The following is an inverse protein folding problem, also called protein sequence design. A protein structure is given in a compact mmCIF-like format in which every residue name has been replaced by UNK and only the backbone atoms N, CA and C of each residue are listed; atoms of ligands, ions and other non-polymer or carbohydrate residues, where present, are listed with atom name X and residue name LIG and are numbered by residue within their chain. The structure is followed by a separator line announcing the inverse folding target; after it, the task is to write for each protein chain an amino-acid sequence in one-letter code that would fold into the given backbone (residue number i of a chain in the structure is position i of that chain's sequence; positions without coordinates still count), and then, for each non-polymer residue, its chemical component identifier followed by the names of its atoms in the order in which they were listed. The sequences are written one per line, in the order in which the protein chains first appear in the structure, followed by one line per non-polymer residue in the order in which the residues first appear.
data_IF_645800146569
#
_entry.id   IF_645800146569
#
_cell.length_a   1.000
_cell.length_b   1.000
_cell.length_c   1.000
_cell.angle_alpha   90.00
_cell.angle_beta   90.00
_cell.angle_gamma   90.00
#
_symmetry.space_group_name_H-M   'P 1'
#
loop_
_entity.id
_entity.type
_entity.pdbx_description
1 polymer ?
#
# COMPACT_ATOMS: atom_id res chain seq x y z
N UNK A 1 -29.44 -105.08 -27.36
CA UNK A 1 -29.90 -104.04 -26.93
C UNK A 1 -28.74 -103.08 -25.80
N UNK A 2 -27.70 -103.22 -26.22
CA UNK A 2 -27.17 -101.70 -27.66
C UNK A 2 -27.43 -100.13 -26.59
N UNK A 3 -26.54 -99.75 -26.18
CA UNK A 3 -26.75 -98.67 -26.61
C UNK A 3 -25.19 -98.24 -26.07
N UNK A 4 -23.91 -98.16 -27.27
CA UNK A 4 -22.85 -97.21 -27.15
C UNK A 4 -23.13 -95.55 -26.78
N UNK A 5 -22.80 -95.34 -26.27
CA UNK A 5 -22.50 -94.05 -25.95
C UNK A 5 -21.01 -93.72 -25.08
N UNK A 6 -19.57 -93.42 -26.32
CA UNK A 6 -18.44 -92.96 -25.28
C UNK A 6 -18.65 -90.94 -25.68
N UNK A 7 -17.71 -91.03 -24.40
CA UNK A 7 -17.08 -89.68 -24.45
C UNK A 7 -17.16 -88.59 -24.90
N UNK A 8 -17.53 -87.53 -23.85
CA UNK A 8 -17.24 -86.10 -24.12
C UNK A 8 -16.41 -85.88 -23.03
N UNK A 9 -14.94 -85.27 -23.09
CA UNK A 9 -13.47 -85.53 -22.68
C UNK A 9 -14.12 -83.92 -21.16
N UNK A 10 -13.83 -84.20 -19.93
CA UNK A 10 -13.59 -83.56 -19.04
C UNK A 10 -12.98 -84.11 -17.74
N UNK A 11 -11.70 -83.59 -17.86
CA UNK A 11 -10.65 -84.03 -17.26
C UNK A 11 -10.63 -83.63 -16.30
N UNK A 12 -10.67 -84.23 -15.08
CA UNK A 12 -10.59 -83.31 -13.41
C UNK A 12 -9.24 -82.75 -13.23
N UNK A 13 -9.14 -81.50 -13.46
CA UNK A 13 -7.80 -80.78 -12.77
C UNK A 13 -7.85 -81.82 -11.83
N UNK A 14 -6.44 -81.98 -11.29
CA UNK A 14 -5.79 -82.47 -10.01
C UNK A 14 -6.15 -81.58 -9.08
N UNK A 15 -6.10 -81.87 -7.53
CA UNK A 15 -6.98 -80.62 -6.43
C UNK A 15 -5.10 -79.89 -6.57
N UNK A 16 -5.30 -78.76 -6.69
CA UNK A 16 -4.80 -77.73 -6.54
C UNK A 16 -3.61 -78.12 -5.23
N UNK A 17 -1.98 -78.31 -4.84
CA UNK A 17 -1.67 -78.48 -3.74
C UNK A 17 -1.78 -77.58 -2.57
N UNK A 18 -2.68 -77.87 -1.92
CA UNK A 18 -2.83 -77.08 -0.33
C UNK A 18 -1.54 -75.86 -0.50
N UNK A 19 -1.73 -74.98 0.33
CA UNK A 19 -0.86 -73.90 0.45
C UNK A 19 0.12 -74.06 1.63
N UNK A 20 1.29 -74.13 1.33
CA UNK A 20 2.14 -74.48 2.31
C UNK A 20 2.01 -73.66 3.65
N UNK A 21 2.46 -74.75 4.79
CA UNK A 21 1.95 -74.69 6.09
C UNK A 21 2.44 -73.74 6.32
N UNK A 22 3.39 -72.86 5.98
CA UNK A 22 3.86 -71.43 6.45
C UNK A 22 2.96 -70.51 7.55
N UNK A 23 1.80 -70.45 6.95
CA UNK A 23 0.99 -69.39 7.93
C UNK A 23 1.22 -69.98 9.30
N UNK A 24 1.47 -70.88 9.90
CA UNK A 24 0.94 -70.73 11.17
C UNK A 24 3.18 -70.65 11.75
N UNK A 25 3.97 -70.87 11.34
CA UNK A 25 5.34 -70.20 11.55
C UNK A 25 5.49 -68.33 11.44
N UNK A 26 4.68 -67.88 10.33
CA UNK A 26 5.02 -66.47 10.56
C UNK A 26 4.13 -66.14 11.64
N UNK A 27 2.90 -66.67 12.17
CA UNK A 27 2.09 -66.58 13.17
C UNK A 27 2.88 -66.50 14.68
N UNK A 28 3.23 -67.46 14.71
CA UNK A 28 4.57 -67.80 15.88
C UNK A 28 5.76 -67.50 16.34
N UNK A 29 6.25 -66.89 14.92
CA UNK A 29 7.62 -66.16 14.66
C UNK A 29 6.86 -64.59 15.20
N UNK A 30 5.64 -63.73 14.52
CA UNK A 30 4.78 -62.72 14.60
C UNK A 30 4.77 -62.50 16.29
N UNK A 31 4.19 -63.39 17.14
CA UNK A 31 3.84 -64.08 18.40
C UNK A 31 5.23 -63.46 19.53
N UNK A 32 6.21 -64.09 18.72
CA UNK A 32 7.71 -64.17 19.62
C UNK A 32 8.35 -62.89 19.53
N UNK A 33 7.94 -62.53 18.40
CA UNK A 33 8.71 -60.90 18.12
C UNK A 33 7.69 -60.00 19.25
N UNK A 34 6.58 -60.60 19.27
CA UNK A 34 5.71 -58.94 19.55
C UNK A 34 5.95 -59.19 21.34
N UNK A 35 6.17 -60.73 21.95
CA UNK A 35 6.61 -60.81 23.30
C UNK A 35 7.92 -60.26 23.50
N UNK A 36 9.03 -60.28 22.84
CA UNK A 36 10.24 -59.73 22.78
C UNK A 36 10.48 -58.26 22.45
N UNK A 37 9.57 -57.95 21.32
CA UNK A 37 9.85 -55.93 21.06
C UNK A 37 8.60 -55.58 21.48
N UNK A 38 7.30 -55.93 21.55
CA UNK A 38 5.91 -55.58 20.78
C UNK A 38 5.63 -54.56 22.51
N UNK A 39 6.52 -54.57 23.34
CA UNK A 39 6.28 -53.06 24.81
C UNK A 39 7.30 -52.08 23.89
N UNK A 40 8.42 -52.38 23.84
CA UNK A 40 8.80 -51.02 23.30
C UNK A 40 8.73 -50.18 22.01
N UNK A 41 7.98 -51.44 20.75
CA UNK A 41 7.31 -51.05 19.63
C UNK A 41 5.95 -50.28 20.05
N UNK A 42 5.42 -50.49 20.91
CA UNK A 42 4.22 -49.80 20.79
C UNK A 42 4.64 -48.27 21.78
N UNK A 43 5.42 -48.19 23.04
CA UNK A 43 6.01 -46.94 23.68
C UNK A 43 6.53 -46.12 22.19
N UNK A 44 7.11 -46.26 21.29
CA UNK A 44 7.70 -46.10 20.01
C UNK A 44 6.58 -45.55 19.46
N UNK A 45 5.63 -46.30 18.87
CA UNK A 45 4.22 -45.72 18.19
C UNK A 45 3.81 -44.45 18.73
N UNK A 46 3.32 -44.71 20.30
CA UNK A 46 2.67 -43.58 20.92
C UNK A 46 4.04 -42.18 21.02
N UNK A 47 5.00 -42.25 21.30
CA UNK A 47 6.23 -40.93 20.90
C UNK A 47 5.66 -40.28 19.63
N UNK A 48 5.17 -41.65 18.96
CA UNK A 48 5.56 -41.26 17.35
C UNK A 48 3.57 -40.19 16.90
N UNK A 49 2.97 -40.84 17.50
CA UNK A 49 1.39 -40.19 17.16
C UNK A 49 1.68 -38.97 17.99
N UNK A 50 2.11 -38.81 19.69
CA UNK A 50 2.04 -37.64 20.08
C UNK A 50 3.09 -36.52 19.36
N UNK A 51 3.97 -37.15 18.30
CA UNK A 51 4.62 -35.66 18.02
C UNK A 51 4.21 -35.66 16.54
N UNK A 52 3.14 -36.43 16.00
CA UNK A 52 2.40 -35.89 14.57
C UNK A 52 1.43 -35.23 15.16
N UNK A 53 0.73 -35.55 16.03
CA UNK A 53 -0.23 -34.44 16.86
C UNK A 53 0.46 -33.16 17.53
N UNK A 54 1.69 -33.05 17.85
CA UNK A 54 2.41 -32.46 17.98
C UNK A 54 2.16 -31.00 17.02
N UNK A 55 2.89 -31.76 15.68
CA UNK A 55 3.18 -31.07 14.90
C UNK A 55 2.00 -30.54 13.92
N UNK A 56 1.06 -31.30 13.93
CA UNK A 56 -0.53 -31.22 13.54
C UNK A 56 -1.22 -29.61 13.90
N UNK A 57 -0.94 -29.56 15.55
CA UNK A 57 -1.27 -28.94 15.84
C UNK A 57 -0.24 -27.76 15.57
N UNK A 58 0.95 -27.51 16.15
CA UNK A 58 1.39 -26.61 15.48
C UNK A 58 1.50 -26.26 14.23
N UNK A 59 1.21 -26.94 13.14
CA UNK A 59 1.14 -26.65 11.79
C UNK A 59 -0.41 -25.75 11.72
N UNK A 60 -1.62 -26.52 12.15
CA UNK A 60 -2.96 -25.51 12.55
C UNK A 60 -3.42 -24.65 13.17
N UNK A 61 -2.05 -24.89 13.91
CA UNK A 61 -2.45 -23.32 15.11
C UNK A 61 -1.47 -21.79 14.31
N UNK A 62 -0.61 -22.27 13.32
CA UNK A 62 -0.18 -21.38 12.33
C UNK A 62 -0.72 -21.11 11.51
N UNK A 63 -1.96 -21.51 10.92
CA UNK A 63 -2.47 -21.94 10.04
C UNK A 63 -4.00 -20.89 10.70
N UNK A 64 -4.33 -21.19 11.40
CA UNK A 64 -5.27 -20.61 12.40
C UNK A 64 -5.21 -19.12 12.71
N UNK A 65 -3.70 -19.25 13.19
CA UNK A 65 -3.71 -17.68 13.32
C UNK A 65 -3.40 -16.86 12.03
N UNK A 66 -2.75 -17.30 10.89
CA UNK A 66 -2.84 -16.90 10.03
C UNK A 66 -4.42 -16.39 9.32
N UNK A 67 -5.37 -17.21 9.59
CA UNK A 67 -6.92 -17.00 8.76
C UNK A 67 -7.41 -15.91 9.70
N UNK A 68 -7.26 -16.07 11.09
CA UNK A 68 -7.84 -15.13 12.24
C UNK A 68 -7.24 -13.67 11.93
N UNK A 69 -5.75 -13.73 11.59
CA UNK A 69 -5.30 -12.04 11.02
C UNK A 69 -5.66 -11.39 10.07
N UNK A 70 -5.37 -13.09 9.13
CA UNK A 70 -6.27 -12.22 7.70
C UNK A 70 -7.93 -11.65 8.08
N UNK A 71 -8.61 -12.27 8.75
CA UNK A 71 -10.12 -11.86 8.98
C UNK A 71 -10.14 -10.42 9.78
N UNK A 72 -9.42 -10.65 10.85
CA UNK A 72 -8.85 -9.10 11.91
C UNK A 72 -8.76 -7.69 10.37
N UNK A 73 -8.10 -8.09 9.53
CA UNK A 73 -7.64 -7.43 8.83
C UNK A 73 -8.61 -7.01 7.81
N UNK A 74 -9.94 -7.50 7.56
CA UNK A 74 -10.92 -6.88 6.83
C UNK A 74 -11.84 -6.66 7.78
N UNK A 75 -11.87 -6.72 8.92
CA UNK A 75 -12.66 -5.96 10.27
C UNK A 75 -12.68 -5.07 10.35
N UNK A 76 -11.16 -4.81 10.47
CA UNK A 76 -10.87 -3.41 11.05
C UNK A 76 -11.53 -2.51 10.35
N UNK A 77 -11.65 -1.28 10.82
CA UNK A 77 -12.03 -0.42 9.98
C UNK A 77 -11.55 0.77 10.11
N UNK A 78 -10.63 1.57 11.04
CA UNK A 78 -9.83 2.07 11.58
C UNK A 78 -8.01 1.98 11.04
N UNK A 79 -7.34 2.94 10.28
CA UNK A 79 -5.91 2.54 10.08
C UNK A 79 -5.12 2.61 11.90
N UNK A 80 -5.87 2.70 12.67
CA UNK A 80 -5.24 2.92 13.95
C UNK A 80 -5.38 1.11 14.49
N UNK A 81 -6.17 0.62 14.13
CA UNK A 81 -6.54 -0.81 14.33
C UNK A 81 -5.98 -1.63 13.55
N UNK A 82 -5.36 -1.51 12.52
CA UNK A 82 -4.44 -2.08 11.37
C UNK A 82 -2.98 -1.68 11.64
N UNK A 83 -2.46 -0.98 12.28
CA UNK A 83 -1.30 -0.56 12.60
C UNK A 83 -1.26 -1.21 13.67
N UNK A 84 -2.08 -1.25 14.78
CA UNK A 84 -1.90 -2.13 16.04
C UNK A 84 -1.77 -3.06 16.07
N UNK A 85 -2.39 -3.71 14.59
CA UNK A 85 -2.64 -4.98 14.79
C UNK A 85 -1.17 -5.52 14.28
N UNK A 86 -0.81 -4.80 13.25
CA UNK A 86 0.82 -5.13 12.81
C UNK A 86 1.72 -4.81 14.00
N UNK A 87 1.95 -3.79 14.43
CA UNK A 87 2.78 -3.78 16.24
C UNK A 87 1.99 -5.02 17.13
N UNK A 88 1.06 -5.22 16.95
CA UNK A 88 1.25 -6.37 18.20
C UNK A 88 1.74 -7.50 17.96
N UNK A 89 1.40 -8.47 16.78
CA UNK A 89 2.46 -9.30 16.03
C UNK A 89 2.83 -8.89 15.11
N UNK A 90 4.62 -8.34 15.13
CA UNK A 90 5.42 -8.22 14.19
C UNK A 90 5.89 -9.08 13.27
N UNK A 91 5.70 -10.55 13.70
CA UNK A 91 5.87 -11.67 12.97
C UNK A 91 4.81 -12.31 12.44
N UNK A 92 4.00 -12.15 12.37
CA UNK A 92 2.68 -12.77 11.56
C UNK A 92 2.81 -12.18 10.33
N UNK A 93 2.42 -13.01 9.26
CA UNK A 93 2.76 -13.10 7.81
C UNK A 93 1.69 -11.89 6.61
N UNK A 94 0.71 -11.35 8.02
CA UNK A 94 -0.38 -10.47 7.59
C UNK A 94 0.38 -8.85 8.27
N UNK A 95 1.33 -9.18 9.25
CA UNK A 95 2.04 -7.87 9.56
C UNK A 95 2.36 -6.61 8.48
N UNK A 96 3.08 -7.32 7.88
CA UNK A 96 4.09 -6.21 6.47
C UNK A 96 2.49 -5.48 6.00
N UNK A 97 1.41 -6.43 5.34
CA UNK A 97 0.40 -6.33 4.68
C UNK A 97 -0.54 -5.05 5.28
N UNK A 98 -0.75 -5.40 6.73
CA UNK A 98 -1.57 -4.66 7.45
C UNK A 98 -1.17 -3.46 7.63
N UNK A 99 0.41 -3.00 8.14
CA UNK A 99 1.36 -1.58 8.26
C UNK A 99 0.92 -1.06 6.85
N UNK A 100 1.59 -1.63 5.56
CA UNK A 100 1.23 -0.73 4.30
C UNK A 100 0.10 -0.11 4.16
N UNK A 101 -1.05 -1.21 4.46
CA UNK A 101 -2.92 -0.94 4.54
C UNK A 101 -2.99 0.10 5.42
N UNK A 102 -2.59 0.13 6.66
CA UNK A 102 -2.86 1.54 7.64
C UNK A 102 -2.08 2.89 7.02
N UNK A 103 -0.58 2.55 6.61
CA UNK A 103 -0.38 4.00 5.82
C UNK A 103 -0.96 4.28 4.51
N UNK A 104 -1.40 3.75 4.06
CA UNK A 104 -2.24 3.90 2.82
C UNK A 104 -4.04 4.53 3.41
N UNK A 105 -4.32 4.43 4.18
CA UNK A 105 -5.80 4.46 4.91
C UNK A 105 -5.50 5.78 5.95
N UNK A 106 -4.44 6.06 6.16
CA UNK A 106 -3.85 7.53 7.10
C UNK A 106 -3.62 8.37 5.15
N UNK A 107 -2.98 8.03 4.35
CA UNK A 107 -2.74 9.11 3.24
C UNK A 107 -4.19 9.24 3.21
N UNK A 108 -5.22 8.18 2.74
CA UNK A 108 -6.72 8.34 2.36
C UNK A 108 -7.53 9.23 3.13
N UNK A 109 -7.45 9.59 4.32
CA UNK A 109 -7.83 10.73 5.00
C UNK A 109 -7.33 11.53 5.43
N UNK A 110 -6.44 12.33 4.59
CA UNK A 110 -5.42 13.02 4.71
C UNK A 110 -4.62 13.31 6.18
N UNK A 111 -4.45 12.18 6.23
CA UNK A 111 -3.22 12.32 8.18
C UNK A 111 -1.73 11.88 7.24
N UNK A 112 -1.37 12.83 6.40
CA UNK A 112 -0.26 12.63 5.70
C UNK A 112 1.20 12.42 6.50
N UNK A 113 1.18 13.04 8.21
CA UNK A 113 2.30 12.42 9.01
C UNK A 113 2.26 11.58 9.37
N UNK A 114 0.89 10.59 9.44
CA UNK A 114 0.70 9.14 10.65
C UNK A 114 1.23 8.40 8.65
N UNK A 115 0.52 8.36 7.32
CA UNK A 115 0.98 7.84 6.50
C UNK A 115 2.53 7.52 6.41
N UNK A 116 2.92 8.55 6.80
CA UNK A 116 4.49 9.06 6.12
C UNK A 116 5.64 8.13 7.41
N UNK A 117 4.89 8.17 8.52
CA UNK A 117 5.48 7.20 9.53
C UNK A 117 5.23 5.94 9.15
N UNK A 118 3.92 5.64 9.02
CA UNK A 118 3.74 3.99 9.11
C UNK A 118 4.48 3.32 7.52
N UNK A 119 4.38 4.10 6.58
CA UNK A 119 5.77 3.38 5.48
C UNK A 119 7.02 3.30 6.20
N UNK A 120 7.49 4.34 6.37
CA UNK A 120 8.63 4.33 6.95
C UNK A 120 8.85 3.27 7.75
N UNK A 121 8.10 3.19 8.78
CA UNK A 121 8.09 1.68 9.45
C UNK A 121 8.06 0.34 8.42
N UNK A 122 7.18 0.52 7.88
CA UNK A 122 6.79 -0.63 7.00
C UNK A 122 8.50 -0.80 5.88
N UNK A 123 8.82 -0.16 5.94
CA UNK A 123 10.16 0.05 4.99
C UNK A 123 11.96 -0.47 5.35
N UNK A 124 11.67 -0.10 7.06
CA UNK A 124 12.47 -0.36 7.92
C UNK A 124 12.12 -1.73 8.42
N UNK A 125 11.07 -2.18 9.10
CA UNK A 125 10.59 -3.99 9.52
C UNK A 125 10.89 -4.62 8.42
N UNK A 126 10.36 -4.62 7.46
CA UNK A 126 9.97 -5.46 5.97
C UNK A 126 10.83 -4.96 4.46
N UNK A 127 11.97 -4.59 4.54
CA UNK A 127 12.68 -4.08 3.11
C UNK A 127 12.59 -5.11 1.83
N UNK A 128 12.73 -6.43 2.11
CA UNK A 128 12.05 -7.36 1.42
C UNK A 128 10.94 -7.33 0.83
N UNK A 129 9.45 -6.82 1.58
CA UNK A 129 8.57 -7.53 0.79
C UNK A 129 7.98 -6.57 -0.40
N UNK A 130 7.25 -7.36 -1.32
CA UNK A 130 6.94 -6.92 -2.24
C UNK A 130 5.91 -5.75 -2.74
N UNK A 131 5.42 -5.14 -1.02
CA UNK A 131 5.20 -3.56 -1.17
C UNK A 131 5.78 -2.74 -0.94
N UNK A 132 7.04 -3.06 -1.25
CA UNK A 132 8.26 -1.82 -0.93
C UNK A 132 8.09 -0.76 -2.08
N UNK A 133 8.06 -1.46 -3.07
CA UNK A 133 7.93 -0.31 -4.16
C UNK A 133 6.68 1.07 -4.02
N UNK A 134 5.52 0.21 -3.38
CA UNK A 134 4.28 1.26 -3.38
C UNK A 134 4.74 1.94 -1.95
N UNK A 135 5.16 1.38 -1.06
CA UNK A 135 5.47 1.88 -0.01
C UNK A 135 6.26 3.02 0.39
N UNK A 136 7.41 2.80 -0.75
CA UNK A 136 8.09 4.37 -0.92
C UNK A 136 7.75 5.36 -1.90
N UNK A 137 7.01 4.83 -2.85
CA UNK A 137 5.99 5.60 -3.38
C UNK A 137 4.97 6.64 -2.29
N UNK A 138 4.83 5.58 -1.80
CA UNK A 138 3.35 6.26 -0.65
C UNK A 138 4.28 7.03 -0.04
N UNK A 139 6.12 7.24 0.73
CA UNK A 139 6.73 7.96 1.48
C UNK A 139 6.36 9.16 0.70
N UNK A 140 7.09 9.32 -0.67
CA UNK A 140 7.49 10.11 -1.62
C UNK A 140 5.75 10.91 -1.92
N UNK A 141 4.66 10.42 -1.70
CA UNK A 141 3.72 11.01 -2.00
C UNK A 141 2.95 11.64 -0.49
N UNK A 142 3.24 11.35 0.55
CA UNK A 142 3.14 11.38 1.54
C UNK A 142 4.12 13.00 1.83
N UNK A 143 5.04 12.89 1.75
CA UNK A 143 5.89 14.16 1.60
C UNK A 143 5.55 15.20 0.77
N UNK A 144 4.89 14.87 -0.82
CA UNK A 144 4.54 16.22 -1.52
C UNK A 144 2.81 16.41 -0.79
N UNK A 145 2.48 15.32 -0.29
CA UNK A 145 1.16 16.46 0.36
C UNK A 145 1.09 16.96 1.74
N UNK A 146 2.45 16.74 2.45
CA UNK A 146 2.88 17.97 3.84
C UNK A 146 3.57 19.04 3.40
N UNK A 147 3.63 19.36 1.74
CA UNK A 147 4.76 20.97 1.22
C UNK A 147 6.29 20.50 1.58
N UNK A 148 6.74 19.20 1.32
CA UNK A 148 7.95 18.79 2.01
C UNK A 148 8.36 18.52 0.27
N UNK A 149 8.55 19.46 -0.63
CA UNK A 149 9.16 19.28 -2.00
C UNK A 149 9.63 18.72 -2.37
N UNK A 150 11.35 18.87 -1.53
CA UNK A 150 12.83 19.06 -1.77
C UNK A 150 12.85 17.69 -1.46
N UNK A 151 12.73 17.27 0.06
CA UNK A 151 12.39 15.93 0.32
C UNK A 151 11.38 14.86 -0.62
N UNK A 152 10.26 14.99 -1.27
CA UNK A 152 9.40 14.29 -1.94
C UNK A 152 9.78 14.43 -3.33
N UNK A 153 10.66 15.49 -3.87
CA UNK A 153 11.15 15.13 -4.96
C UNK A 153 12.49 13.51 -4.83
N UNK A 154 13.59 14.59 -4.17
CA UNK A 154 14.40 13.20 -3.69
C UNK A 154 14.23 11.94 -3.54
N UNK A 155 13.33 11.63 -2.79
CA UNK A 155 12.26 10.39 -2.80
C UNK A 155 11.77 9.61 -3.55
N UNK A 156 11.29 10.40 -4.96
CA UNK A 156 10.64 10.20 -5.74
C UNK A 156 11.80 9.83 -6.94
N UNK A 157 13.27 10.43 -7.21
CA UNK A 157 14.08 10.23 -8.20
C UNK A 157 14.79 9.16 -7.96
N UNK A 158 15.09 9.14 -6.18
CA UNK A 158 15.65 8.09 -5.59
C UNK A 158 14.98 6.47 -6.21
N UNK A 159 13.56 6.58 -6.12
CA UNK A 159 12.64 5.84 -6.60
C UNK A 159 12.70 5.11 -7.93
N UNK A 160 12.79 6.25 -9.31
CA UNK A 160 12.89 5.86 -10.25
C UNK A 160 14.43 5.55 -11.00
N UNK A 161 15.29 5.94 -10.20
CA UNK A 161 16.89 5.39 -10.35
C UNK A 161 17.22 4.19 -9.63
N UNK A 162 16.58 3.75 -8.88
CA UNK A 162 16.57 2.60 -8.12
C UNK A 162 16.03 1.19 -8.46
N UNK A 163 14.68 1.79 -9.66
CA UNK A 163 13.74 0.40 -10.07
C UNK A 163 13.46 1.01 -11.69
N UNK A 164 14.30 1.35 -12.41
CA UNK A 164 14.10 1.61 -14.10
C UNK A 164 12.91 0.82 -14.89
N UNK A 165 12.82 -0.56 -14.43
CA UNK A 165 11.46 -1.43 -14.99
C UNK A 165 10.29 -1.47 -14.58
N UNK A 166 10.14 -0.64 -13.06
CA UNK A 166 9.01 -0.50 -11.90
C UNK A 166 8.13 -0.07 -13.24
N UNK A 167 6.94 -0.38 -12.97
CA UNK A 167 5.50 0.39 -13.54
C UNK A 167 5.29 1.60 -13.26
N UNK A 168 5.92 1.55 -12.01
CA UNK A 168 5.71 2.92 -10.86
C UNK A 168 6.53 4.01 -11.31
N UNK A 169 7.90 3.56 -12.11
CA UNK A 169 9.02 4.50 -12.41
C UNK A 169 8.57 5.68 -13.11
N UNK A 170 7.15 5.82 -14.14
CA UNK A 170 6.78 7.17 -14.70
C UNK A 170 6.18 7.87 -13.81
N UNK A 171 5.52 7.34 -12.89
CA UNK A 171 4.69 8.02 -11.97
C UNK A 171 5.95 8.82 -11.07
N UNK A 172 6.47 8.26 -10.73
CA UNK A 172 8.00 8.81 -9.61
C UNK A 172 8.54 9.90 -10.01
N UNK A 173 8.98 9.85 -11.74
CA UNK A 173 9.42 10.86 -12.13
C UNK A 173 8.46 12.08 -12.39
N UNK A 174 6.99 11.43 -12.79
CA UNK A 174 6.18 13.09 -12.57
C UNK A 174 6.14 13.48 -11.29
N UNK A 175 5.87 12.59 -10.56
CA UNK A 175 6.05 13.39 -9.21
C UNK A 175 7.48 14.24 -8.40
N UNK A 176 8.47 13.94 -9.13
CA UNK A 176 9.80 14.55 -8.74
C UNK A 176 9.50 16.36 -9.74
N UNK A 177 9.42 15.86 -10.60
CA UNK A 177 9.43 16.97 -11.59
C UNK A 177 8.06 18.17 -11.19
N UNK A 178 7.03 17.37 -11.00
CA UNK A 178 5.90 18.48 -9.97
C UNK A 178 6.71 19.16 -8.97
N UNK A 179 6.98 18.28 -8.20
CA UNK A 179 7.58 18.90 -6.55
C UNK A 179 8.53 19.59 -7.13
N UNK A 180 9.68 19.67 -8.00
CA UNK A 180 10.62 20.63 -8.60
C UNK A 180 9.45 22.05 -9.00
N UNK A 181 9.00 21.55 -9.67
CA UNK A 181 8.01 22.86 -10.02
C UNK A 181 7.47 23.73 -9.07
N UNK A 182 6.87 23.00 -7.67
CA UNK A 182 6.56 23.74 -6.53
C UNK A 182 7.72 24.89 -6.06
N UNK A 183 8.99 24.18 -6.46
CA UNK A 183 10.26 24.76 -5.07
C UNK A 183 10.46 26.05 -6.07
N UNK A 184 9.98 26.25 -7.80
CA UNK A 184 10.01 27.40 -8.58
C UNK A 184 11.14 26.80 -9.34
N UNK A 185 11.66 25.86 -9.13
CA UNK A 185 13.18 25.05 -9.86
C UNK A 185 12.52 24.32 -11.11
N UNK A 186 12.32 25.54 -12.28
CA UNK A 186 11.57 25.27 -13.41
C UNK A 186 12.39 24.49 -14.33
N UNK A 187 14.00 25.18 -14.48
CA UNK A 187 14.97 24.86 -15.29
C UNK A 187 14.99 23.30 -15.12
N UNK A 188 15.11 22.53 -13.70
CA UNK A 188 15.16 21.22 -13.17
C UNK A 188 13.87 20.60 -13.69
N UNK A 189 13.05 20.81 -13.29
CA UNK A 189 11.67 20.24 -13.92
C UNK A 189 11.42 19.62 -15.13
N UNK A 190 11.92 21.36 -15.83
CA UNK A 190 11.63 21.15 -17.39
C UNK A 190 12.36 20.01 -17.73
N UNK A 191 13.98 19.54 -17.59
CA UNK A 191 15.05 18.90 -17.89
C UNK A 191 14.24 17.18 -17.28
N UNK A 192 13.53 17.21 -16.33
CA UNK A 192 13.11 15.76 -15.94
C UNK A 192 11.93 15.44 -16.98
N UNK A 193 10.91 16.20 -17.47
CA UNK A 193 9.95 15.97 -18.37
C UNK A 193 10.78 15.93 -19.92
N UNK A 194 11.76 16.47 -20.31
CA UNK A 194 12.65 16.65 -21.53
C UNK A 194 13.29 15.23 -21.42
N UNK A 195 13.88 14.97 -20.37
CA UNK A 195 14.34 13.67 -20.62
C UNK A 195 13.50 12.36 -20.82
N UNK A 196 12.37 12.09 -19.74
CA UNK A 196 11.48 11.59 -19.98
C UNK A 196 10.96 11.16 -21.17
N UNK A 197 10.32 12.13 -21.39
CA UNK A 197 9.80 11.95 -23.13
C UNK A 197 10.90 11.27 -24.09
N UNK A 198 12.14 11.63 -23.86
CA UNK A 198 13.49 11.34 -25.00
C UNK A 198 13.59 9.84 -24.28
N UNK A 199 13.63 9.11 -23.18
CA UNK A 199 13.82 8.18 -22.80
C UNK A 199 12.57 7.19 -23.57
N UNK A 200 11.58 7.29 -22.87
CA UNK A 200 10.43 7.01 -23.15
C UNK A 200 8.84 7.53 -24.20
N UNK A 201 9.62 7.13 -25.72
CA UNK A 201 8.80 7.69 -26.87
C UNK A 201 7.32 6.84 -26.56
N UNK A 202 7.20 5.67 -26.55
CA UNK A 202 6.15 5.46 -26.76
C UNK A 202 5.14 4.83 -25.37
N UNK A 203 5.72 5.91 -24.05
CA UNK A 203 4.45 5.89 -22.77
C UNK A 203 3.57 6.80 -23.03
N UNK A 204 2.53 6.23 -21.88
CA UNK A 204 1.34 6.58 -21.50
C UNK A 204 1.60 8.15 -21.04
N UNK A 205 2.57 8.18 -20.46
CA UNK A 205 2.52 9.50 -19.83
C UNK A 205 3.37 10.43 -20.15
N UNK A 206 3.52 10.54 -21.26
CA UNK A 206 4.22 11.55 -22.19
C UNK A 206 3.47 12.87 -22.30
N UNK A 207 2.19 12.55 -22.02
CA UNK A 207 0.73 13.44 -22.37
C UNK A 207 0.67 14.44 -21.31
N UNK A 208 1.20 13.71 -19.93
CA UNK A 208 1.45 14.24 -18.62
C UNK A 208 2.97 15.39 -18.63
N UNK A 209 3.57 14.70 -19.12
CA UNK A 209 4.91 15.30 -19.40
C UNK A 209 4.74 16.60 -20.41
N UNK A 210 4.56 16.28 -21.55
CA UNK A 210 3.68 17.49 -22.23
C UNK A 210 2.89 18.87 -21.70
N UNK A 211 2.17 18.31 -20.48
CA UNK A 211 1.20 19.33 -20.16
C UNK A 211 1.83 19.85 -18.84
N UNK A 212 3.33 19.55 -17.96
CA UNK A 212 3.89 19.80 -17.43
C UNK A 212 5.10 21.04 -17.92
N UNK A 213 5.60 20.66 -19.34
CA UNK A 213 6.24 21.49 -20.07
C UNK A 213 5.67 22.53 -20.30
N UNK A 214 4.37 22.67 -21.00
CA UNK A 214 3.29 23.48 -20.85
C UNK A 214 2.88 24.56 -20.04
N UNK A 215 2.86 24.29 -18.65
CA UNK A 215 3.00 24.79 -17.15
C UNK A 215 3.83 25.49 -17.07
N UNK A 216 5.33 24.88 -17.03
CA UNK A 216 6.23 25.53 -16.93
C UNK A 216 6.69 26.89 -18.13
N UNK A 217 6.16 26.79 -19.27
CA UNK A 217 6.45 27.73 -20.73
C UNK A 217 5.51 28.82 -20.38
N UNK A 218 4.24 28.79 -19.68
CA UNK A 218 3.15 29.59 -19.11
C UNK A 218 4.12 30.11 -17.92
N UNK A 219 4.68 29.63 -17.12
CA UNK A 219 5.12 29.99 -15.61
C UNK A 219 5.94 31.09 -15.69
N UNK A 220 6.92 30.56 -17.23
CA UNK A 220 8.09 31.77 -17.19
C UNK A 220 7.81 32.86 -18.19
N UNK A 221 6.97 32.73 -19.12
CA UNK A 221 5.99 33.80 -19.69
C UNK A 221 5.80 34.37 -18.37
N UNK A 222 4.76 34.58 -17.98
CA UNK A 222 4.17 35.26 -16.70
C UNK A 222 5.39 35.98 -15.82
N UNK A 223 6.59 35.44 -15.60
CA UNK A 223 8.19 36.22 -15.19
C UNK A 223 8.60 36.97 -15.86
N UNK A 224 8.50 36.65 -17.35
CA UNK A 224 9.30 37.13 -18.45
C UNK A 224 8.80 38.56 -19.02
N UNK A 225 6.95 38.55 -18.29
CA UNK A 225 6.33 39.58 -19.05
C UNK A 225 6.41 40.80 -18.63
N UNK A 226 6.66 41.90 -18.97
CA UNK A 226 7.15 43.35 -18.18
C UNK A 226 5.80 44.07 -17.70
N UNK A 227 6.06 44.67 -17.06
CA UNK A 227 4.36 45.02 -15.76
C UNK A 227 3.78 45.99 -16.55
N UNK A 228 2.71 45.03 -16.10
CA UNK A 228 1.68 45.38 -17.11
C UNK A 228 1.01 46.70 -18.26
N UNK A 229 1.49 46.04 -19.62
CA UNK A 229 0.92 46.49 -20.79
C UNK A 229 -0.60 46.85 -21.12
N UNK A 230 -1.22 46.57 -19.38
CA UNK A 230 -2.90 46.34 -19.52
C UNK A 230 -3.04 47.87 -19.04
N UNK A 231 -2.38 48.35 -18.45
CA UNK A 231 -2.36 49.43 -18.22
C UNK A 231 -2.90 50.81 -19.84
N UNK A 232 -1.93 50.15 -20.30
CA UNK A 232 -2.27 51.33 -22.07
C UNK A 232 -3.04 50.47 -22.76
N UNK A 233 -3.76 49.34 -22.76
CA UNK A 233 -4.88 49.02 -23.42
C UNK A 233 -6.38 49.47 -22.87
N UNK A 234 -6.31 49.50 -21.53
CA UNK A 234 -7.65 49.64 -20.45
C UNK A 234 -7.74 51.52 -20.44
N UNK A 235 -6.98 52.15 -20.94
CA UNK A 235 -5.95 53.03 -20.81
C UNK A 235 -6.91 53.86 -22.36
N UNK A 236 -6.60 53.64 -23.69
CA UNK A 236 -6.81 53.65 -24.64
C UNK A 236 -8.69 53.82 -25.01
N UNK A 237 -8.79 52.92 -24.48
CA UNK A 237 -10.88 52.71 -24.01
C UNK A 237 -11.40 53.76 -23.67
N UNK A 238 -11.07 54.47 -22.97
CA UNK A 238 -11.47 55.66 -22.03
C UNK A 238 -11.53 57.01 -22.63
N UNK A 239 -11.62 57.23 -23.52
CA UNK A 239 -11.23 58.71 -24.06
C UNK A 239 -12.66 59.11 -24.32
N UNK A 240 -13.32 60.40 -23.61
CA UNK A 240 -14.41 60.36 -24.08
C UNK A 240 -15.08 61.32 -25.09
N UNK A 241 -16.05 60.75 -26.46
CA UNK A 241 -16.27 61.89 -27.54
C UNK A 241 -17.39 61.89 -26.41
N UNK A 242 -18.08 63.11 -26.59
CA UNK A 242 -19.23 63.68 -25.95
C UNK A 242 -19.63 64.88 -26.75
N UNK A 243 -20.40 64.31 -27.87
CA UNK A 243 -21.36 66.22 -28.56
C UNK A 243 -21.99 65.34 -29.94
N UNK A 244 -23.55 65.49 -29.72
CA UNK A 244 -24.62 65.66 -30.67
C UNK A 244 -25.18 65.30 -31.36
N UNK A 245 -25.62 65.03 -32.36
CA UNK A 245 -27.29 65.37 -31.92
C UNK A 245 -28.20 64.02 -32.47
N UNK A 246 -29.29 63.90 -31.77
CA UNK A 246 -31.06 63.70 -31.62
C UNK A 246 -31.34 63.49 -32.79
N UNK A 247 -31.98 62.35 -32.86
CA UNK A 247 -33.39 62.51 -33.13
C UNK A 247 -34.00 60.68 -32.78
N UNK A 248 -35.45 60.81 -32.28
CA UNK A 248 -36.18 59.76 -32.20
C UNK A 248 -36.15 58.15 -31.43
N UNK A 249 -36.90 58.79 -29.79
CA UNK A 249 -37.60 57.55 -29.60
C UNK A 249 -38.71 57.28 -30.27
N UNK A 250 -39.33 55.98 -29.59
CA UNK A 250 -39.63 55.39 -28.07
C UNK A 250 -39.90 53.97 -27.83
N UNK A 251 -39.95 53.55 -26.73
CA UNK A 251 -40.52 52.29 -25.86
C UNK A 251 -40.23 51.40 -26.11
N UNK A 252 -40.01 50.30 -25.09
CA UNK A 252 -40.61 49.19 -24.83
C UNK A 252 -39.63 49.31 -23.13
N UNK A 253 -40.45 49.23 -22.30
CA UNK A 253 -40.77 48.30 -20.95
C UNK A 253 -39.92 47.83 -20.14
N UNK A 254 -38.88 48.25 -18.51
CA UNK A 254 -39.56 47.29 -17.72
C UNK A 254 -38.40 46.03 -17.81
N UNK A 255 -37.90 45.91 -16.58
CA UNK A 255 -37.69 45.50 -15.17
C UNK A 255 -36.24 45.37 -14.38
N UNK A 256 -36.39 46.19 -13.24
CA UNK A 256 -35.83 45.92 -12.00
C UNK A 256 -34.94 44.38 -12.02
N UNK A 257 -34.46 43.83 -11.34
CA UNK A 257 -33.05 44.68 -10.35
C UNK A 257 -32.32 42.73 -9.27
N UNK A 258 -31.32 43.53 -9.16
CA UNK A 258 -30.79 43.04 -7.62
C UNK A 258 -30.01 41.67 -8.05
N UNK A 259 -28.81 41.13 -8.31
CA UNK A 259 -27.57 41.61 -7.39
C UNK A 259 -27.86 40.71 -6.08
N UNK A 260 -27.03 39.65 -5.65
CA UNK A 260 -25.96 39.25 -4.61
C UNK A 260 -24.73 38.86 -4.89
N UNK A 261 -23.87 38.99 -4.66
CA UNK A 261 -22.52 38.66 -4.20
C UNK A 261 -22.47 38.04 -2.75
N UNK A 262 -22.04 36.80 -2.52
CA UNK A 262 -21.25 36.71 -1.22
C UNK A 262 -19.77 35.84 -1.37
N UNK A 263 -19.39 35.99 -1.15
CA UNK A 263 -17.50 35.34 -0.65
C UNK A 263 -17.20 35.50 0.42
N UNK A 264 -16.78 34.56 1.14
CA UNK A 264 -16.20 34.93 2.47
C UNK A 264 -14.30 34.57 2.24
N UNK A 265 -13.74 35.40 3.04
CA UNK A 265 -12.42 35.60 2.85
C UNK A 265 -11.71 34.67 4.42
N UNK A 266 -10.28 34.41 3.71
CA UNK A 266 -9.35 34.10 4.57
C UNK A 266 -9.10 34.87 5.60
N UNK A 267 -8.99 34.06 6.99
CA UNK A 267 -8.35 34.97 8.21
C UNK A 267 -7.04 34.10 8.40
N UNK A 268 -5.92 35.44 8.16
CA UNK A 268 -4.73 35.26 8.59
C UNK A 268 -5.11 35.39 10.10
N UNK A 269 -3.94 34.91 11.17
CA UNK A 269 -3.99 35.03 13.03
C UNK A 269 -2.26 34.55 12.78
N UNK A 270 -1.39 36.09 12.96
CA UNK A 270 -0.04 35.81 13.58
C UNK A 270 0.52 36.70 14.64
N UNK A 271 0.39 36.22 16.19
CA UNK A 271 1.29 36.83 17.30
C UNK A 271 1.07 35.87 18.11
N UNK A 272 2.16 35.43 19.20
CA UNK A 272 2.92 36.04 19.60
C UNK A 272 3.62 35.45 20.80
N UNK A 273 4.78 35.21 20.83
CA UNK A 273 6.29 34.70 21.55
C UNK A 273 5.97 35.12 23.17
N UNK A 274 6.08 34.73 24.03
CA UNK A 274 7.17 34.90 25.28
C UNK A 274 7.21 33.72 26.29
N UNK A 275 8.22 33.90 26.44
CA UNK A 275 9.31 33.08 27.54
C UNK A 275 9.51 33.47 29.24
N UNK A 276 9.42 32.58 30.24
CA UNK A 276 10.31 32.38 31.24
C UNK A 276 9.82 31.07 31.90
N UNK A 277 11.05 30.28 31.74
CA UNK A 277 11.92 30.04 33.36
C UNK A 277 11.52 29.19 34.18
N UNK A 278 12.04 28.48 34.82
CA UNK A 278 12.05 27.36 35.76
C UNK A 278 12.10 28.14 37.56
N UNK A 279 12.21 27.31 38.40
CA UNK A 279 13.20 26.04 38.81
C UNK A 279 12.17 25.33 39.98
N UNK A 280 12.86 23.56 39.87
CA UNK A 280 12.31 23.24 40.86
C UNK A 280 11.95 23.58 42.75
N UNK A 281 11.10 22.07 42.93
CA UNK A 281 11.56 22.19 44.92
C UNK A 281 10.52 21.33 45.17
N UNK A 282 10.79 19.64 45.04
CA UNK A 282 11.52 18.92 46.33
C UNK A 282 10.26 18.94 47.70
N UNK A 283 9.94 17.56 47.31
CA UNK A 283 9.55 17.46 49.06
C UNK A 283 8.28 16.10 48.75
N UNK A 284 8.33 15.30 49.63
CA UNK A 284 9.53 14.38 50.52
C UNK A 284 9.07 13.19 51.44
N UNK A 285 9.27 11.84 51.25
CA UNK A 285 8.61 11.06 52.11
C UNK A 285 7.65 9.82 51.25
N UNK A 286 7.54 8.43 51.23
CA UNK A 286 7.71 7.57 52.25
C UNK A 286 6.66 6.74 52.49
N UNK A 287 5.76 5.55 52.70
CA UNK A 287 6.62 4.22 52.52
C UNK A 287 5.97 3.38 52.25
N UNK A 288 6.49 1.94 51.84
CA UNK A 288 5.37 0.97 51.23
C UNK A 288 4.74 -0.12 52.36
N UNK A 289 3.73 -0.21 52.31
CA UNK A 289 3.13 -1.41 52.95
C UNK A 289 2.13 -2.75 51.95
N UNK A 290 2.93 -3.77 52.40
CA UNK A 290 2.19 -4.82 52.06
C UNK A 290 1.13 -5.81 53.03
N UNK A 291 0.34 -6.07 52.23
CA UNK A 291 -0.13 -7.50 52.93
C UNK A 291 -1.32 -7.93 52.07
#
# INVERSE_FOLDING_TARGET
MDEKIPDDVNEPQPPEPAPPAHENEDAQQFSKWMAEYGRPALIGLAVAVVVVLGISVWRNQKESKAAAAVQALFQSRSPEELQQLALSDPQAPTAPMALASAAAEFFAQYRYDEALAAYQNFLASHPGHMLVPDAQMGVAASLEALDNFEEAAASYEAFAAGNPSSPLQPQAMMGAARCREQLGQFDEARALYEDFIAANPDSTWIAQAESGLLFLKKAERAKNLPAPVAAASAAAEAAPVKAAVEEAAPAIEEEEAASEESKPKKKNATKKKKAAEQPADETSAGEPVAE
#
